data_IF_011367274875
#
_entry.id   IF_011367274875
#
_cell.length_a   1.000
_cell.length_b   1.000
_cell.length_c   1.000
_cell.angle_alpha   90.00
_cell.angle_beta   90.00
_cell.angle_gamma   90.00
#
_symmetry.space_group_name_H-M   'P 1'
#
loop_
_entity.id
_entity.type
_entity.pdbx_description
1 polymer ?
#
# COMPACT_ATOMS: atom_id res chain seq x y z
N UNK A 1 -22.49 21.49 11.80
CA UNK A 1 -21.77 20.19 11.99
C UNK A 1 -20.52 20.86 12.12
N UNK A 2 -19.83 20.64 13.57
CA UNK A 2 -18.86 20.95 14.38
C UNK A 2 -18.20 19.70 14.31
N UNK A 3 -16.80 20.42 13.26
CA UNK A 3 -15.71 19.64 12.92
C UNK A 3 -14.66 19.01 13.87
N UNK A 4 -14.67 18.15 14.85
CA UNK A 4 -14.00 17.51 15.55
C UNK A 4 -12.27 17.73 14.77
N UNK A 5 -11.28 17.88 15.71
CA UNK A 5 -9.94 18.25 15.86
C UNK A 5 -9.98 17.11 15.20
N UNK A 6 -10.69 15.70 15.38
CA UNK A 6 -10.13 14.42 14.86
C UNK A 6 -10.42 13.97 13.43
N UNK A 7 -11.86 14.73 13.40
CA UNK A 7 -12.48 14.82 12.07
C UNK A 7 -11.22 15.77 10.97
N UNK A 8 -10.78 16.66 11.30
CA UNK A 8 -10.30 17.77 10.99
C UNK A 8 -8.88 16.77 9.97
N UNK A 9 -8.48 16.01 11.50
CA UNK A 9 -6.71 15.71 10.95
C UNK A 9 -7.29 14.59 9.97
N UNK A 10 -8.20 13.84 9.90
CA UNK A 10 -8.45 12.86 9.19
C UNK A 10 -9.07 13.10 7.80
N UNK A 11 -9.39 14.22 7.16
CA UNK A 11 -9.88 15.06 5.92
C UNK A 11 -8.26 15.35 5.38
N UNK A 12 -7.29 15.92 6.34
CA UNK A 12 -6.56 16.81 5.90
C UNK A 12 -5.33 15.55 5.73
N UNK A 13 -5.29 14.70 6.14
CA UNK A 13 -4.29 13.41 6.04
C UNK A 13 -4.60 12.64 4.67
N UNK A 14 -6.15 12.47 4.69
CA UNK A 14 -6.88 11.53 3.63
C UNK A 14 -6.55 13.06 1.75
N UNK A 15 -6.78 13.95 1.98
CA UNK A 15 -6.36 14.78 1.28
C UNK A 15 -5.11 14.96 0.32
N UNK A 16 -3.78 15.41 1.36
CA UNK A 16 -2.42 15.06 1.13
C UNK A 16 -2.04 13.59 0.68
N UNK A 17 -2.69 12.85 1.02
CA UNK A 17 -2.40 11.45 0.35
C UNK A 17 -3.05 11.23 -1.11
N UNK A 18 -4.53 11.72 -0.87
CA UNK A 18 -4.95 12.07 -2.62
C UNK A 18 -3.89 12.95 -3.63
N UNK A 19 -3.65 13.92 -2.66
CA UNK A 19 -2.81 14.65 -3.87
C UNK A 19 -1.51 13.56 -4.12
N UNK A 20 -0.99 13.60 -3.36
CA UNK A 20 0.20 12.70 -3.44
C UNK A 20 0.33 11.32 -4.59
N UNK A 21 -0.78 10.61 -4.88
CA UNK A 21 -1.47 9.50 -5.28
C UNK A 21 -1.81 10.33 -6.61
N UNK A 22 -2.10 10.99 -7.10
CA UNK A 22 -2.52 11.59 -8.23
C UNK A 22 -0.93 12.34 -8.92
N UNK A 23 -0.10 13.20 -8.00
CA UNK A 23 1.39 13.75 -8.46
C UNK A 23 2.14 12.01 -8.93
N UNK A 24 2.07 10.95 -7.94
CA UNK A 24 2.82 9.85 -8.14
C UNK A 24 2.42 9.37 -9.75
N UNK A 25 1.12 9.83 -9.97
CA UNK A 25 0.54 9.25 -11.22
C UNK A 25 0.91 10.05 -12.42
N UNK A 26 1.10 11.38 -12.19
CA UNK A 26 1.51 12.39 -12.91
C UNK A 26 3.21 12.48 -13.55
N UNK A 27 4.35 11.97 -12.47
CA UNK A 27 5.14 11.70 -12.44
C UNK A 27 5.82 10.61 -12.88
N UNK A 28 4.78 9.36 -13.38
CA UNK A 28 5.29 8.42 -14.65
C UNK A 28 4.52 6.89 -13.76
N UNK A 29 4.25 6.72 -12.61
CA UNK A 29 3.27 6.00 -12.21
C UNK A 29 2.14 5.23 -13.37
N UNK A 30 2.35 3.99 -13.34
CA UNK A 30 0.62 3.47 -14.42
C UNK A 30 -0.64 4.19 -13.94
N UNK A 31 -1.37 4.83 -14.73
CA UNK A 31 -2.26 5.38 -14.60
C UNK A 31 -3.71 4.68 -13.40
N UNK A 32 -3.57 3.44 -13.51
CA UNK A 32 -4.14 2.86 -12.27
C UNK A 32 -3.22 2.27 -10.92
N UNK A 33 -2.36 2.63 -11.04
CA UNK A 33 -1.38 2.22 -9.78
C UNK A 33 -1.16 3.51 -8.59
N UNK A 34 -0.95 4.75 -8.87
CA UNK A 34 -1.09 5.60 -8.14
C UNK A 34 -0.27 5.56 -6.74
N UNK A 35 -0.97 4.88 -5.45
CA UNK A 35 -0.19 4.25 -4.41
C UNK A 35 -0.31 2.80 -4.08
N UNK A 36 0.17 2.03 -4.56
CA UNK A 36 0.00 0.95 -4.38
C UNK A 36 1.25 -0.15 -3.83
N UNK A 37 1.28 -0.18 -2.47
CA UNK A 37 1.82 -1.35 -1.75
C UNK A 37 2.06 -2.81 -2.34
N UNK A 38 1.44 -3.35 -2.69
CA UNK A 38 1.34 -4.82 -3.47
C UNK A 38 2.26 -4.55 -4.44
N UNK A 39 1.85 -3.39 -5.41
CA UNK A 39 3.43 -3.50 -6.46
C UNK A 39 4.50 -3.33 -6.02
N UNK A 40 4.44 -2.11 -5.05
CA UNK A 40 6.19 -2.18 -4.69
C UNK A 40 6.70 -2.89 -3.98
N UNK A 41 5.79 -4.07 -3.07
CA UNK A 41 6.76 -4.75 -2.78
C UNK A 41 6.88 -5.89 -3.59
N UNK A 42 6.36 -6.47 -5.10
CA UNK A 42 6.51 -7.21 -6.35
C UNK A 42 7.67 -6.42 -6.85
N UNK A 43 7.96 -5.62 -7.19
CA UNK A 43 9.14 -4.72 -7.87
C UNK A 43 10.29 -4.47 -7.07
N UNK A 44 10.18 -4.89 -5.75
CA UNK A 44 11.06 -4.81 -4.45
C UNK A 44 11.70 -6.06 -5.03
N UNK A 45 10.58 -7.20 -4.89
CA UNK A 45 10.96 -8.63 -4.78
C UNK A 45 11.84 -8.82 -6.22
N UNK A 46 11.46 -8.29 -6.73
CA UNK A 46 12.41 -7.92 -8.15
C UNK A 46 13.32 -7.38 -8.25
N UNK A 47 13.69 -6.56 -7.82
CA UNK A 47 15.04 -6.11 -7.05
C UNK A 47 15.55 -7.01 -6.40
N UNK A 48 15.42 -7.52 -5.58
CA UNK A 48 16.07 -8.81 -5.02
C UNK A 48 16.63 -9.92 -5.52
N UNK A 49 15.58 -10.50 -6.78
CA UNK A 49 16.13 -11.33 -7.78
C UNK A 49 14.85 -12.28 -7.67
N UNK A 50 13.90 -12.62 -6.55
CA UNK A 50 13.09 -13.08 -6.12
C UNK A 50 12.07 -14.00 -7.40
N UNK A 51 11.83 -12.66 -8.46
CA UNK A 51 11.32 -13.03 -9.61
C UNK A 51 12.06 -12.28 -10.83
N UNK A 52 11.83 -12.92 -12.26
CA UNK A 52 12.33 -12.38 -13.24
C UNK A 52 11.82 -11.28 -14.31
N UNK A 53 10.76 -10.83 -14.08
CA UNK A 53 10.13 -9.89 -14.94
C UNK A 53 10.45 -8.57 -15.41
N UNK A 54 11.05 -8.70 -15.85
CA UNK A 54 12.23 -7.58 -16.05
C UNK A 54 11.75 -6.05 -15.79
N UNK A 55 10.32 -5.74 -16.60
CA UNK A 55 9.59 -4.57 -16.58
C UNK A 55 9.32 -3.92 -14.97
N UNK A 56 9.76 -5.07 -14.15
CA UNK A 56 9.23 -4.47 -12.58
C UNK A 56 10.54 -5.02 -11.57
N UNK A 57 11.79 -4.95 -12.19
CA UNK A 57 12.81 -5.23 -10.88
C UNK A 57 13.46 -4.41 -10.50
N UNK A 58 12.96 -3.28 -9.96
CA UNK A 58 13.30 -2.04 -9.39
C UNK A 58 12.71 -1.66 -7.79
N UNK A 59 13.75 -1.17 -7.03
CA UNK A 59 12.79 -0.44 -5.74
C UNK A 59 12.58 0.89 -6.22
N UNK A 60 10.92 0.66 -5.88
CA UNK A 60 10.58 2.26 -6.12
C UNK A 60 10.64 3.23 -4.65
N UNK A 61 11.50 4.48 -4.89
CA UNK A 61 11.68 5.49 -3.82
C UNK A 61 10.32 5.42 -2.86
N UNK A 62 9.09 5.33 -3.21
CA UNK A 62 8.06 5.36 -2.50
C UNK A 62 8.16 4.97 -1.25
N UNK A 63 8.31 3.28 -1.36
CA UNK A 63 8.17 2.66 -0.81
C UNK A 63 9.12 2.68 0.88
N UNK A 64 10.13 3.25 0.34
CA UNK A 64 11.44 3.53 1.22
C UNK A 64 11.01 4.98 1.92
N UNK A 65 11.13 5.65 1.26
CA UNK A 65 10.13 6.80 2.05
C UNK A 65 8.91 6.85 3.10
N UNK A 66 8.40 5.62 2.71
CA UNK A 66 6.89 5.45 3.60
C UNK A 66 7.46 4.75 4.85
N UNK A 67 8.70 4.03 4.80
CA UNK A 67 9.25 2.99 5.97
C UNK A 67 10.30 3.98 6.48
N UNK A 68 10.75 5.02 6.01
CA UNK A 68 11.37 6.24 6.71
C UNK A 68 10.73 7.18 7.69
N UNK A 69 9.34 7.58 6.64
CA UNK A 69 8.62 8.68 7.35
C UNK A 69 7.78 7.80 8.56
N UNK A 70 7.65 6.85 8.48
CA UNK A 70 6.92 5.65 9.67
C UNK A 70 8.10 5.86 11.06
N UNK A 71 8.65 5.40 10.56
CA UNK A 71 10.32 5.13 11.44
C UNK A 71 10.85 6.74 12.34
N UNK A 72 10.68 7.59 11.64
CA UNK A 72 10.53 9.26 12.47
C UNK A 72 9.80 9.26 13.53
N UNK A 73 8.48 9.23 12.38
CA UNK A 73 7.41 9.79 12.92
C UNK A 73 6.88 8.63 14.68
N UNK A 74 7.57 7.47 14.82
CA UNK A 74 7.74 6.65 15.71
C UNK A 74 8.34 6.95 17.01
N UNK A 75 9.97 7.33 15.99
CA UNK A 75 10.65 8.17 16.88
C UNK A 75 10.50 9.36 17.74
N UNK A 76 10.01 10.46 17.30
CA UNK A 76 9.24 11.53 17.77
C UNK A 76 8.07 11.63 18.62
N UNK A 77 7.54 10.53 18.59
CA UNK A 77 5.97 10.35 19.50
C UNK A 77 6.76 9.80 20.66
N UNK A 78 7.81 8.92 20.14
CA UNK A 78 8.78 8.32 21.37
C UNK A 78 8.23 6.68 21.85
N UNK A 79 7.11 6.41 21.03
CA UNK A 79 6.54 4.77 20.79
C UNK A 79 7.11 3.84 19.68
N UNK A 80 8.16 4.46 19.17
CA UNK A 80 8.76 3.27 18.77
C UNK A 80 9.69 2.18 19.92
N UNK A 81 9.05 0.94 19.41
CA UNK A 81 9.19 -0.18 20.54
C UNK A 81 9.44 -1.24 19.16
N UNK A 82 10.77 -2.22 19.20
CA UNK A 82 11.07 -3.00 18.59
C UNK A 82 10.20 -4.46 18.97
N UNK A 83 9.45 -5.03 18.37
CA UNK A 83 9.07 -5.83 18.45
C UNK A 83 9.45 -6.74 17.38
N UNK A 84 10.06 -8.06 18.03
CA UNK A 84 10.46 -9.16 16.79
C UNK A 84 9.62 -10.59 17.27
N UNK A 85 8.97 -11.29 15.83
CA UNK A 85 8.10 -11.77 16.41
C UNK A 85 7.88 -13.17 16.61
N UNK A 86 7.69 -14.25 16.94
CA UNK A 86 7.96 -15.66 17.39
C UNK A 86 7.82 -16.06 16.04
N UNK A 87 7.93 -16.17 15.23
CA UNK A 87 8.22 -16.71 13.82
C UNK A 87 8.26 -15.91 12.56
N UNK A 88 9.41 -15.06 12.47
CA UNK A 88 9.92 -14.78 11.24
C UNK A 88 9.55 -15.68 9.82
N UNK A 89 10.13 -16.35 9.48
CA UNK A 89 9.73 -17.24 8.48
C UNK A 89 8.39 -17.57 7.61
N UNK A 90 7.68 -17.84 9.28
CA UNK A 90 6.06 -17.72 9.00
C UNK A 90 5.45 -16.54 8.89
N UNK A 91 5.90 -15.43 9.30
CA UNK A 91 5.42 -13.98 8.93
C UNK A 91 5.64 -13.84 7.28
N UNK A 92 7.26 -14.32 7.28
CA UNK A 92 7.73 -14.00 5.90
C UNK A 92 7.08 -14.75 4.62
N UNK A 93 6.89 -16.01 4.80
CA UNK A 93 5.79 -16.81 3.82
C UNK A 93 4.23 -16.54 3.63
N UNK A 94 3.61 -15.90 4.86
CA UNK A 94 2.51 -15.33 5.08
C UNK A 94 2.14 -14.40 4.33
N UNK A 95 3.36 -13.06 4.24
CA UNK A 95 3.50 -11.74 3.30
C UNK A 95 3.50 -12.47 1.99
N UNK A 96 4.39 -13.65 1.32
CA UNK A 96 4.60 -14.04 0.17
C UNK A 96 2.87 -14.22 -0.46
N UNK A 97 2.38 -14.70 0.05
CA UNK A 97 0.71 -15.29 0.08
C UNK A 97 -0.09 -13.98 -0.55
N UNK A 98 0.07 -13.03 0.70
CA UNK A 98 -0.86 -12.39 0.42
C UNK A 98 -0.37 -11.13 -0.31
N UNK A 99 1.14 -11.23 -0.73
CA UNK A 99 1.61 -10.86 -1.96
C UNK A 99 0.67 -11.32 -3.21
N UNK A 100 1.24 -12.54 -3.53
CA UNK A 100 0.49 -13.28 -4.80
C UNK A 100 -1.25 -12.93 -4.28
N UNK A 101 -1.89 -12.95 -3.90
CA UNK A 101 -3.53 -12.71 -3.41
C UNK A 101 -4.09 -11.07 -3.98
N UNK A 102 -2.88 -10.23 -3.68
CA UNK A 102 -3.06 -9.36 -4.05
C UNK A 102 -2.82 -8.66 -5.51
N UNK A 103 -2.22 -9.24 -6.09
CA UNK A 103 -1.66 -9.07 -7.42
C UNK A 103 -2.44 -9.98 -8.22
N UNK A 104 -3.29 -11.51 -7.84
CA UNK A 104 -3.89 -11.88 -8.76
C UNK A 104 -5.53 -11.13 -9.09
N UNK A 105 -6.02 -11.00 -7.63
CA UNK A 105 -7.20 -10.13 -7.68
C UNK A 105 -7.08 -8.96 -7.90
N UNK A 106 -5.94 -8.36 -8.68
CA UNK A 106 -5.28 -6.74 -8.34
C UNK A 106 -6.14 -5.91 -6.98
N UNK A 107 -6.11 -6.37 -5.76
CA UNK A 107 -6.65 -5.75 -5.07
C UNK A 107 -5.79 -5.13 -3.63
N UNK A 108 -5.26 -3.61 -3.58
CA UNK A 108 -4.87 -3.45 -2.47
C UNK A 108 -5.73 -2.01 -2.66
N UNK A 109 -6.12 -1.92 -0.81
CA UNK A 109 -7.38 -1.21 -0.95
C UNK A 109 -6.83 0.30 -1.03
N UNK A 110 -6.02 1.39 -1.02
CA UNK A 110 -5.70 2.15 -1.43
C UNK A 110 -5.74 2.70 -3.04
N UNK A 111 -5.14 1.41 -3.77
CA UNK A 111 -5.36 0.71 -5.31
C UNK A 111 -6.69 1.01 -5.78
N UNK A 112 -8.15 0.62 -5.15
CA UNK A 112 -8.75 -0.07 -5.11
C UNK A 112 -9.87 1.06 -5.07
N UNK A 113 -9.47 2.28 -3.87
CA UNK A 113 -9.92 3.35 -3.72
C UNK A 113 -9.89 4.74 -4.84
N UNK A 114 -8.63 4.47 -5.09
CA UNK A 114 -7.87 5.42 -6.42
C UNK A 114 -8.82 4.93 -7.72
N UNK A 115 -9.24 3.74 -7.69
CA UNK A 115 -9.74 3.13 -9.01
C UNK A 115 -11.09 3.87 -9.29
N UNK A 116 -11.62 3.42 -8.73
CA UNK A 116 -12.90 3.36 -8.02
C UNK A 116 -13.40 5.06 -7.98
N UNK A 117 -12.36 6.13 -7.51
CA UNK A 117 -12.49 7.57 -7.92
C UNK A 117 -12.07 7.85 -9.06
N UNK A 118 -11.31 7.26 -9.97
CA UNK A 118 -11.32 7.41 -11.53
C UNK A 118 -12.00 6.63 -12.36
N UNK A 119 -13.18 6.22 -11.68
CA UNK A 119 -14.23 5.60 -12.70
C UNK A 119 -14.68 4.14 -12.68
N UNK A 120 -13.16 3.08 -12.23
CA UNK A 120 -13.14 1.93 -12.90
C UNK A 120 -14.28 1.31 -11.94
N UNK A 121 -15.18 1.07 -12.21
CA UNK A 121 -16.45 0.34 -11.51
C UNK A 121 -15.53 -1.59 -10.87
N UNK A 122 -14.98 -1.81 -11.89
CA UNK A 122 -14.46 -3.19 -11.64
C UNK A 122 -13.66 -3.63 -10.00
N UNK A 123 -13.17 -2.13 -9.90
CA UNK A 123 -12.20 -2.05 -8.56
C UNK A 123 -13.28 -2.49 -7.27
N UNK A 124 -14.28 -1.84 -7.56
CA UNK A 124 -15.73 -1.94 -6.25
C UNK A 124 -15.66 -4.06 -6.01
N UNK A 125 -15.47 -4.52 -7.20
CA UNK A 125 -15.91 -6.23 -7.03
C UNK A 125 -14.22 -6.67 -6.40
N UNK A 126 -13.09 -5.97 -6.72
CA UNK A 126 -11.83 -6.21 -5.71
C UNK A 126 -11.99 -5.87 -4.54
N UNK A 127 -12.56 -4.85 -3.97
CA UNK A 127 -12.77 -4.76 -2.86
C UNK A 127 -13.61 -5.68 -1.77
N UNK A 128 -14.67 -6.02 -2.36
CA UNK A 128 -15.63 -6.96 -1.89
C UNK A 128 -14.84 -7.97 -2.05
N UNK A 129 -13.65 -8.50 -2.29
CA UNK A 129 -13.09 -9.57 -2.30
C UNK A 129 -12.50 -9.47 -1.37
N UNK A 130 -11.47 -8.48 -1.36
CA UNK A 130 -10.76 -7.97 0.06
C UNK A 130 -11.03 -7.93 1.45
N UNK A 131 -12.34 -7.69 1.25
CA UNK A 131 -12.99 -7.49 2.30
C UNK A 131 -13.50 -8.44 2.88
N UNK A 132 -14.04 -9.75 1.46
CA UNK A 132 -14.38 -11.13 2.22
C UNK A 132 -13.60 -11.68 2.83
N UNK A 133 -11.78 -11.73 1.90
CA UNK A 133 -11.01 -12.69 2.17
C UNK A 133 -10.24 -12.02 3.67
N UNK A 134 -10.40 -10.69 4.00
CA UNK A 134 -10.55 -10.33 5.32
C UNK A 134 -11.00 -10.57 6.55
N UNK A 135 -11.84 -11.02 6.29
CA UNK A 135 -13.36 -11.86 7.41
C UNK A 135 -13.30 -13.24 7.55
N UNK A 136 -13.18 -13.70 6.52
CA UNK A 136 -13.19 -15.32 6.87
C UNK A 136 -11.66 -16.05 6.87
N UNK A 137 -10.73 -15.02 6.63
CA UNK A 137 -9.51 -15.96 6.57
C UNK A 137 -8.34 -15.41 8.54
#
# INVERSE_FOLDING_TARGET
MSLSREKMLMVVTGTVIGIAAVLLVALGNPGNMGFCIACFLRDTAGALGLHRAGIVQYARPELIGLVLGAFIAAMSAGEFRSRGGSSTFVRFILGVFMMIGALVFLGCPLRDILRIGGGDLNAVVGLFGFMAGVFFG
#
